data_IF_830937312636
#
_entry.id   IF_830937312636
#
_cell.length_a   1.000
_cell.length_b   1.000
_cell.length_c   1.000
_cell.angle_alpha   90.00
_cell.angle_beta   90.00
_cell.angle_gamma   90.00
#
_symmetry.space_group_name_H-M   'P 1'
#
loop_
_entity.id
_entity.type
_entity.pdbx_description
1 polymer ?
#
# COMPACT_ATOMS: atom_id res chain seq x y z
N UNK A 1 54.26 26.66 42.69
CA UNK A 1 53.33 27.11 42.25
C UNK A 1 53.10 26.58 40.79
N UNK A 2 52.37 25.43 40.76
CA UNK A 2 52.16 24.80 39.05
C UNK A 2 51.21 25.91 38.47
N UNK A 3 51.23 26.50 37.20
CA UNK A 3 50.43 26.63 36.18
C UNK A 3 49.43 25.30 35.92
N UNK A 4 48.48 25.40 35.50
CA UNK A 4 47.87 24.60 34.70
C UNK A 4 48.03 24.65 33.10
N UNK A 5 48.47 23.92 32.29
CA UNK A 5 48.64 24.41 30.95
C UNK A 5 47.00 23.71 30.38
N UNK A 6 46.65 24.30 29.62
CA UNK A 6 45.05 24.13 29.22
C UNK A 6 45.42 23.74 27.71
N UNK A 7 45.46 22.41 27.44
CA UNK A 7 45.33 21.70 26.30
C UNK A 7 43.90 22.25 25.31
N UNK A 8 44.35 22.78 24.46
CA UNK A 8 43.06 23.52 23.44
C UNK A 8 43.48 22.52 22.52
N UNK A 9 42.36 21.01 22.59
CA UNK A 9 41.73 20.59 21.85
C UNK A 9 41.62 21.11 20.57
N UNK A 10 42.28 21.93 19.69
CA UNK A 10 41.26 22.16 18.30
C UNK A 10 40.53 21.34 17.36
N UNK A 11 39.48 20.80 17.77
CA UNK A 11 38.78 20.08 17.48
C UNK A 11 37.98 21.03 15.90
N UNK A 12 39.03 20.12 15.13
CA UNK A 12 38.79 20.80 13.80
C UNK A 12 37.09 19.90 13.78
N UNK A 13 35.99 21.39 13.62
CA UNK A 13 35.10 20.41 12.58
C UNK A 13 35.18 19.99 11.39
N UNK A 14 34.34 18.49 10.61
CA UNK A 14 34.07 18.37 9.91
C UNK A 14 33.50 19.58 9.00
N UNK A 15 34.34 19.84 8.01
CA UNK A 15 33.74 20.19 6.85
C UNK A 15 32.54 19.97 6.61
N UNK A 16 31.60 19.58 6.45
CA UNK A 16 30.01 19.51 6.00
C UNK A 16 29.71 19.87 4.60
N UNK A 17 30.62 20.17 3.89
CA UNK A 17 30.21 21.05 2.50
C UNK A 17 30.08 19.60 1.62
N UNK A 18 30.13 18.44 1.37
CA UNK A 18 29.50 17.81 0.78
C UNK A 18 28.51 18.68 -0.08
N UNK A 19 28.81 18.84 -1.61
CA UNK A 19 27.75 19.86 -2.14
C UNK A 19 26.67 19.32 -1.77
N UNK A 20 25.18 19.68 -1.83
CA UNK A 20 23.93 19.61 -1.90
C UNK A 20 23.39 18.54 -2.96
N UNK A 21 24.10 19.08 -4.10
CA UNK A 21 24.18 18.15 -4.97
C UNK A 21 24.53 16.76 -5.14
N UNK A 22 25.56 16.22 -4.25
CA UNK A 22 26.14 14.66 -4.00
C UNK A 22 24.62 13.90 -4.02
N UNK A 23 24.06 14.38 -2.36
CA UNK A 23 22.92 13.75 -1.80
C UNK A 23 21.86 14.08 -2.58
N UNK A 24 21.26 14.88 -3.53
CA UNK A 24 20.08 15.46 -4.15
C UNK A 24 20.43 14.12 -5.41
N UNK A 25 21.57 14.07 -6.06
CA UNK A 25 21.57 13.50 -7.12
C UNK A 25 21.58 12.16 -6.63
N UNK A 26 22.05 11.60 -5.28
CA UNK A 26 22.04 10.33 -4.70
C UNK A 26 20.55 10.01 -4.37
N UNK A 27 19.67 11.04 -3.73
CA UNK A 27 18.35 10.81 -3.31
C UNK A 27 17.28 10.58 -4.54
N UNK A 28 18.05 11.02 -5.63
CA UNK A 28 17.14 11.23 -6.85
C UNK A 28 17.17 10.06 -7.79
N UNK A 29 18.74 8.98 -7.98
CA UNK A 29 18.82 7.99 -8.21
C UNK A 29 18.06 6.73 -7.67
N UNK A 30 18.09 6.87 -5.98
CA UNK A 30 17.47 5.76 -5.33
C UNK A 30 16.01 5.77 -5.54
N UNK A 31 15.15 7.00 -5.83
CA UNK A 31 13.90 6.76 -6.01
C UNK A 31 13.80 6.57 -7.64
N UNK A 32 14.55 7.02 -8.48
CA UNK A 32 14.57 6.19 -9.67
C UNK A 32 14.95 4.59 -9.91
N UNK A 33 15.87 4.16 -9.00
CA UNK A 33 15.71 2.97 -9.03
C UNK A 33 14.84 2.13 -8.34
N UNK A 34 13.87 2.69 -7.57
CA UNK A 34 12.81 2.58 -6.38
C UNK A 34 11.73 2.76 -7.40
N UNK A 35 11.40 2.89 -9.25
CA UNK A 35 10.71 3.17 -9.58
C UNK A 35 9.33 4.25 -8.99
N UNK A 36 10.17 4.91 -7.72
CA UNK A 36 9.43 6.07 -6.96
C UNK A 36 9.52 7.16 -7.81
N UNK A 37 10.18 7.34 -8.84
CA UNK A 37 10.59 9.07 -9.48
C UNK A 37 9.11 8.91 -10.25
N UNK A 38 9.04 8.09 -11.07
CA UNK A 38 8.09 8.36 -12.19
C UNK A 38 6.85 8.43 -12.09
N UNK A 39 6.48 7.91 -10.54
CA UNK A 39 5.04 8.22 -10.05
C UNK A 39 4.80 9.69 -9.24
N UNK A 40 6.30 9.96 -8.84
CA UNK A 40 6.19 10.91 -8.02
C UNK A 40 6.08 12.07 -9.01
N UNK A 41 6.53 11.83 -10.25
CA UNK A 41 6.66 12.65 -11.44
C UNK A 41 5.75 12.91 -12.38
N UNK A 42 4.75 11.86 -12.54
CA UNK A 42 3.38 11.96 -12.76
C UNK A 42 1.98 12.91 -11.63
N UNK A 43 2.50 12.36 -10.91
CA UNK A 43 1.62 13.12 -9.55
C UNK A 43 1.84 14.94 -9.30
N UNK A 44 3.46 15.15 -9.19
CA UNK A 44 3.64 16.03 -9.48
C UNK A 44 3.51 16.98 -10.82
N UNK A 45 2.86 16.24 -12.28
CA UNK A 45 2.50 16.72 -13.35
C UNK A 45 1.28 16.91 -13.36
N UNK A 46 0.20 16.65 -12.46
CA UNK A 46 -0.93 16.36 -11.98
C UNK A 46 -1.33 17.30 -10.95
N UNK A 47 -0.32 18.09 -10.29
CA UNK A 47 -0.52 18.91 -9.08
C UNK A 47 -1.51 19.63 -9.01
N UNK A 48 -2.32 20.25 -9.99
CA UNK A 48 -2.96 21.14 -9.76
C UNK A 48 -4.67 20.68 -9.60
N UNK A 49 -4.83 19.23 -10.10
CA UNK A 49 -5.73 18.71 -9.91
C UNK A 49 -6.18 17.74 -8.37
N UNK A 50 -4.85 17.17 -7.92
CA UNK A 50 -4.28 16.58 -6.92
C UNK A 50 -4.30 17.40 -5.57
N UNK A 51 -3.50 18.21 -5.49
CA UNK A 51 -3.17 19.10 -4.72
C UNK A 51 -4.44 19.78 -4.09
N UNK A 52 -5.35 20.59 -5.23
CA UNK A 52 -6.66 20.80 -4.92
C UNK A 52 -7.29 19.92 -4.11
N UNK A 53 -7.46 18.75 -4.19
CA UNK A 53 -8.25 17.66 -3.81
C UNK A 53 -7.58 17.41 -2.32
N UNK A 54 -6.62 17.15 -2.73
CA UNK A 54 -5.16 16.78 -0.93
C UNK A 54 -5.70 17.96 0.34
N UNK A 55 -4.99 19.17 -0.16
CA UNK A 55 -5.51 20.42 0.23
C UNK A 55 -7.18 20.82 1.72
N UNK A 56 -8.27 19.88 0.50
CA UNK A 56 -9.33 20.08 0.98
C UNK A 56 -9.41 19.48 1.78
N UNK A 57 -9.11 18.12 1.44
CA UNK A 57 -9.21 17.01 2.26
C UNK A 57 -8.58 16.50 3.65
N UNK A 58 -7.42 17.18 3.88
CA UNK A 58 -6.11 16.63 4.84
C UNK A 58 -6.66 17.02 6.34
N UNK A 59 -7.60 18.50 5.99
CA UNK A 59 -8.09 18.84 7.41
C UNK A 59 -9.46 18.15 7.70
N UNK A 60 -9.60 16.99 6.56
CA UNK A 60 -11.56 16.27 7.01
C UNK A 60 -10.74 15.34 8.70
N UNK A 61 -11.91 14.88 9.19
CA UNK A 61 -11.77 14.08 10.29
C UNK A 61 -11.18 12.68 10.21
N UNK A 62 -11.68 12.87 8.72
CA UNK A 62 -11.47 11.22 7.86
C UNK A 62 -9.67 10.78 7.95
N UNK A 63 -9.12 11.81 7.36
CA UNK A 63 -7.65 12.16 7.02
C UNK A 63 -6.93 12.10 8.25
N UNK A 64 -7.27 12.79 9.09
CA UNK A 64 -6.62 12.34 10.70
C UNK A 64 -6.81 11.42 11.23
N UNK A 65 -7.99 10.88 11.33
CA UNK A 65 -8.13 8.85 11.60
C UNK A 65 -7.90 8.39 11.12
N UNK A 66 -7.30 8.68 9.48
CA UNK A 66 -6.19 7.52 8.27
C UNK A 66 -4.83 7.99 8.72
N UNK A 67 -4.52 9.00 9.36
CA UNK A 67 -3.04 9.05 9.64
C UNK A 67 -2.89 8.13 11.21
N UNK A 68 -3.77 8.38 12.02
CA UNK A 68 -3.73 7.97 13.45
C UNK A 68 -3.55 6.37 13.27
N UNK A 69 -4.53 6.04 12.29
CA UNK A 69 -4.37 4.76 12.37
C UNK A 69 -3.37 3.68 11.22
N UNK A 70 -2.10 4.49 10.42
CA UNK A 70 -1.24 4.02 10.06
C UNK A 70 -0.37 3.26 9.82
N UNK A 71 0.12 3.11 11.29
CA UNK A 71 0.92 2.56 12.26
C UNK A 71 0.25 0.98 12.19
N UNK A 72 -0.86 0.86 12.29
CA UNK A 72 -1.90 -0.22 12.27
C UNK A 72 -2.56 -0.86 11.23
N UNK A 73 -2.26 -0.02 9.96
CA UNK A 73 -2.45 -0.14 8.68
C UNK A 73 -0.98 -0.92 8.15
N UNK A 74 -0.41 -0.15 8.48
CA UNK A 74 1.45 -1.03 8.58
C UNK A 74 1.81 -2.10 9.17
N UNK A 75 1.40 -2.35 10.34
CA UNK A 75 1.15 -3.79 11.07
C UNK A 75 0.73 -4.38 10.44
N UNK A 76 -0.39 -4.61 10.17
CA UNK A 76 -1.61 -5.60 9.41
C UNK A 76 -0.88 -6.13 8.06
N UNK A 77 -0.29 -5.21 7.53
CA UNK A 77 -0.19 -5.58 5.82
C UNK A 77 1.52 -5.98 6.51
N UNK A 78 2.18 -5.92 7.50
CA UNK A 78 3.35 -6.85 7.99
C UNK A 78 3.05 -8.19 8.23
N UNK A 79 1.89 -8.57 8.80
CA UNK A 79 1.50 -9.93 9.01
C UNK A 79 1.02 -10.68 7.45
N UNK A 80 1.25 -10.34 6.73
CA UNK A 80 0.58 -10.87 5.34
C UNK A 80 2.38 -11.61 5.21
N UNK A 81 2.03 -12.88 4.80
CA UNK A 81 3.30 -13.46 4.07
C UNK A 81 3.91 -13.24 3.42
N UNK A 82 4.97 -13.01 2.97
CA UNK A 82 5.74 -12.47 1.62
C UNK A 82 4.85 -13.36 0.14
N UNK A 83 4.83 -14.90 0.54
CA UNK A 83 4.45 -15.82 -0.62
C UNK A 83 3.13 -15.18 -0.80
N UNK A 84 1.85 -15.34 0.31
CA UNK A 84 0.20 -14.79 0.44
C UNK A 84 0.11 -13.70 -0.29
N UNK A 85 1.19 -12.65 -0.29
CA UNK A 85 1.00 -11.48 -0.77
C UNK A 85 0.92 -11.31 -2.44
N UNK A 86 2.41 -12.03 -2.35
CA UNK A 86 2.95 -12.64 -4.30
C UNK A 86 1.50 -13.35 -4.99
N UNK A 87 0.81 -14.23 -4.16
CA UNK A 87 -0.21 -14.74 -5.10
C UNK A 87 -1.03 -14.08 -5.14
N UNK A 88 -1.88 -12.99 -3.74
CA UNK A 88 -3.26 -12.31 -3.92
C UNK A 88 -2.47 -11.11 -4.95
N UNK A 89 -1.45 -10.55 -4.41
CA UNK A 89 -1.42 -9.41 -6.03
C UNK A 89 -1.86 -10.14 -7.52
N UNK A 90 -1.07 -11.15 -7.95
CA UNK A 90 -0.85 -12.15 -9.26
C UNK A 90 -2.62 -12.49 -8.90
N UNK A 91 -3.17 -12.82 -8.81
CA UNK A 91 -4.75 -13.02 -8.62
C UNK A 91 -5.23 -11.76 -8.92
N UNK A 92 -5.16 -10.70 -8.63
CA UNK A 92 -5.94 -9.73 -8.52
C UNK A 92 -5.31 -9.19 -10.07
N UNK A 93 -4.05 -9.02 -10.16
CA UNK A 93 -3.82 -8.93 -12.14
C UNK A 93 -4.62 -10.01 -12.97
N UNK A 94 -4.57 -10.99 -12.84
CA UNK A 94 -4.94 -11.84 -13.71
C UNK A 94 -6.63 -12.11 -13.63
N UNK A 95 -7.27 -11.71 -12.72
CA UNK A 95 -8.73 -11.42 -13.01
C UNK A 95 -8.66 -10.21 -13.33
N UNK A 96 -8.23 -8.85 -13.41
CA UNK A 96 -8.28 -7.67 -14.36
C UNK A 96 -8.28 -8.02 -15.63
N UNK A 97 -7.00 -8.65 -15.80
CA UNK A 97 -6.44 -9.10 -17.37
C UNK A 97 -7.89 -9.74 -17.96
N UNK A 98 -8.89 -11.04 -17.06
CA UNK A 98 -9.58 -11.97 -17.70
C UNK A 98 -11.19 -11.14 -17.55
N UNK A 99 -11.42 -9.74 -17.17
CA UNK A 99 -12.38 -8.90 -17.46
C UNK A 99 -12.35 -7.59 -18.72
N UNK A 100 -11.05 -8.00 -18.79
CA UNK A 100 -10.29 -7.07 -20.40
C UNK A 100 -10.52 -8.34 -21.56
N UNK A 101 -10.74 -9.37 -21.37
CA UNK A 101 -11.21 -10.46 -22.75
C UNK A 101 -12.51 -10.06 -23.20
N UNK A 102 -12.17 -9.49 -24.43
CA UNK A 102 -13.54 -9.32 -24.96
C UNK A 102 -14.81 -10.63 -25.56
N UNK A 103 -14.36 -11.99 -25.31
CA UNK A 103 -15.55 -12.69 -24.54
C UNK A 103 -16.06 -12.85 -23.54
N UNK A 104 -15.58 -11.81 -22.36
CA UNK A 104 -16.48 -11.78 -21.37
C UNK A 104 -17.58 -10.91 -21.69
N UNK A 105 -17.12 -9.59 -22.41
CA UNK A 105 -18.13 -8.33 -22.78
C UNK A 105 -19.26 -8.71 -23.88
N UNK A 106 -19.17 -9.82 -23.94
CA UNK A 106 -20.00 -9.84 -25.87
C UNK A 106 -21.67 -10.37 -24.83
N UNK A 107 -21.70 -10.73 -23.68
CA UNK A 107 -23.24 -11.37 -23.06
C UNK A 107 -23.61 -9.64 -22.27
N UNK A 108 -24.44 -9.25 -22.77
CA UNK A 108 -25.25 -7.77 -22.64
C UNK A 108 -26.22 -8.64 -21.43
N UNK A 109 -26.15 -9.40 -21.04
CA UNK A 109 -27.30 -10.15 -20.09
C UNK A 109 -26.59 -10.37 -19.09
N UNK A 110 -27.07 -10.43 -17.45
CA UNK A 110 -26.21 -10.71 -16.45
C UNK A 110 -26.24 -12.01 -16.11
N UNK A 111 -25.15 -12.78 -15.69
CA UNK A 111 -25.28 -14.39 -15.36
C UNK A 111 -26.39 -14.34 -14.81
N UNK A 112 -27.46 -15.68 -15.11
CA UNK A 112 -28.29 -15.82 -14.42
C UNK A 112 -28.06 -17.31 -13.01
N UNK A 113 -29.22 -17.36 -12.48
CA UNK A 113 -28.50 -18.14 -10.75
C UNK A 113 -28.21 -19.77 -11.16
N UNK A 114 -28.59 -20.15 -12.65
CA UNK A 114 -28.40 -21.57 -13.29
C UNK A 114 -27.20 -21.62 -13.92
N UNK A 115 -26.69 -20.21 -14.40
CA UNK A 115 -25.15 -20.05 -15.39
C UNK A 115 -24.20 -19.91 -13.96
N UNK A 116 -24.91 -19.40 -12.89
CA UNK A 116 -23.83 -19.13 -11.73
C UNK A 116 -23.41 -20.86 -11.17
N UNK A 117 -24.44 -21.42 -11.27
CA UNK A 117 -24.60 -22.64 -10.35
C UNK A 117 -23.56 -23.72 -11.38
N UNK A 118 -23.54 -23.18 -12.79
CA UNK A 118 -23.06 -24.01 -14.05
C UNK A 118 -21.43 -23.63 -13.69
N UNK A 119 -21.29 -22.15 -13.08
CA UNK A 119 -19.47 -21.90 -13.30
C UNK A 119 -18.68 -22.89 -12.29
N UNK A 120 -19.76 -22.67 -11.15
CA UNK A 120 -19.01 -23.38 -9.81
C UNK A 120 -18.77 -24.78 -10.15
N UNK A 121 -19.11 -25.65 -10.97
CA UNK A 121 -18.35 -27.05 -11.48
C UNK A 121 -17.13 -26.70 -12.29
N UNK A 122 -16.75 -25.66 -12.97
CA UNK A 122 -15.09 -25.36 -12.75
C UNK A 122 -14.74 -25.51 -11.82
N UNK A 123 -13.40 -25.91 -11.50
CA UNK A 123 -12.64 -26.22 -9.94
C UNK A 123 -11.87 -25.46 -10.11
N UNK A 124 -11.56 -23.89 -10.94
CA UNK A 124 -10.70 -23.18 -10.56
C UNK A 124 -11.77 -21.74 -10.13
N UNK A 125 -12.75 -21.81 -10.86
CA UNK A 125 -14.15 -20.79 -10.11
C UNK A 125 -14.62 -20.99 -8.40
N UNK A 126 -14.78 -22.52 -8.45
CA UNK A 126 -14.93 -23.59 -7.42
C UNK A 126 -14.12 -22.95 -5.85
N UNK A 127 -12.95 -23.20 -6.58
CA UNK A 127 -11.76 -22.43 -5.76
C UNK A 127 -11.45 -21.12 -5.18
N UNK A 128 -11.70 -20.32 -6.11
CA UNK A 128 -11.85 -18.68 -6.00
C UNK A 128 -13.08 -18.16 -4.62
N UNK A 129 -14.04 -18.97 -5.16
CA UNK A 129 -15.33 -18.74 -4.42
C UNK A 129 -15.44 -19.68 -3.11
N UNK A 130 -14.93 -20.74 -2.85
CA UNK A 130 -14.05 -21.10 -1.46
C UNK A 130 -12.96 -20.31 -0.82
N UNK A 131 -12.60 -19.59 -1.18
CA UNK A 131 -10.94 -18.72 -0.83
C UNK A 131 -11.85 -17.55 -0.33
N UNK A 132 -12.99 -16.86 -0.71
CA UNK A 132 -13.63 -16.00 -0.33
C UNK A 132 -14.65 -16.15 0.35
N UNK A 133 -15.55 -17.60 0.55
CA UNK A 133 -16.06 -17.48 2.01
C UNK A 133 -15.36 -17.96 3.11
N UNK A 134 -13.97 -18.70 2.97
CA UNK A 134 -13.20 -18.61 3.79
C UNK A 134 -12.66 -17.43 4.62
N UNK A 135 -12.53 -16.41 3.70
CA UNK A 135 -12.55 -14.92 3.91
C UNK A 135 -13.16 -14.76 4.74
N UNK A 136 -14.52 -14.73 4.14
CA UNK A 136 -15.82 -14.36 4.95
C UNK A 136 -16.11 -14.64 6.35
N UNK A 137 -16.10 -16.29 6.70
CA UNK A 137 -15.63 -16.62 7.91
C UNK A 137 -15.12 -16.47 8.50
N UNK A 138 -13.60 -15.52 8.33
CA UNK A 138 -12.68 -15.57 9.38
C UNK A 138 -13.01 -14.22 9.64
N UNK A 139 -13.81 -13.30 9.06
CA UNK A 139 -14.02 -12.17 8.89
C UNK A 139 -15.12 -12.05 10.24
N UNK A 140 -15.96 -12.72 10.04
CA UNK A 140 -17.38 -12.82 10.92
C UNK A 140 -16.95 -13.28 12.44
N UNK A 141 -16.11 -14.41 12.45
CA UNK A 141 -15.29 -14.67 13.87
C UNK A 141 -14.69 -13.32 14.48
N UNK A 142 -13.78 -12.86 13.64
CA UNK A 142 -13.21 -11.76 14.32
C UNK A 142 -14.01 -10.55 14.76
N UNK A 143 -15.12 -10.03 14.29
CA UNK A 143 -15.91 -9.13 14.06
C UNK A 143 -17.22 -9.75 15.66
N UNK A 144 -17.46 -10.83 15.51
CA UNK A 144 -18.40 -11.55 16.41
C UNK A 144 -17.37 -11.24 17.78
N UNK A 145 -16.35 -11.83 18.07
CA UNK A 145 -15.62 -11.59 19.17
C UNK A 145 -15.04 -10.42 19.61
N UNK A 146 -15.07 -9.55 18.95
CA UNK A 146 -15.06 -7.74 19.52
C UNK A 146 -16.30 -7.48 20.18
N UNK A 147 -17.58 -8.57 19.81
CA UNK A 147 -18.81 -7.91 20.39
C UNK A 147 -19.45 -8.25 21.41
N UNK A 148 -18.10 -9.33 22.49
CA UNK A 148 -18.80 -10.02 23.41
C UNK A 148 -17.85 -9.54 24.47
N UNK A 149 -17.35 -8.68 24.62
CA UNK A 149 -16.04 -7.83 25.38
C UNK A 149 -16.51 -6.62 25.62
N UNK A 150 -17.75 -6.59 25.74
CA UNK A 150 -18.53 -5.26 26.06
C UNK A 150 -18.99 -5.26 27.53
N UNK A 151 -18.71 -5.22 28.72
CA UNK A 151 -19.02 -4.78 29.98
C UNK A 151 -20.79 -4.07 29.96
#
# INVERSE_FOLDING_TARGET
>A
MAQPTINVITTKAPDNHAPVSYDLERFVHALKSAGVLDFVTGLLEQRDSILHLVINEINQPGVKMAVNNMEQLAAFIGTIPQETWHVVLMAAANGIKSMNDPKASTQNEGMGIFQLLGALKNPETARAVRVILGFLEGFGRAWSSSSKTTP
#
